data_IF_115947512031
#
_entry.id   IF_115947512031
#
_cell.length_a   1.000
_cell.length_b   1.000
_cell.length_c   1.000
_cell.angle_alpha   90.00
_cell.angle_beta   90.00
_cell.angle_gamma   90.00
#
_symmetry.space_group_name_H-M   'P 1'
#
loop_
_entity.id
_entity.type
_entity.pdbx_description
1 polymer ?
#
# COMPACT_ATOMS: atom_id res chain seq x y z
N UNK A 1 8.09 6.48 -5.05
CA UNK A 1 8.31 5.37 -4.81
C UNK A 1 9.39 4.53 -3.74
N UNK A 2 9.32 3.44 -2.76
CA UNK A 2 10.05 3.45 -1.93
C UNK A 2 10.74 1.78 -3.07
N UNK A 3 11.98 1.80 -2.57
CA UNK A 3 12.75 0.47 -3.42
C UNK A 3 12.96 -0.36 -2.15
N UNK A 4 12.60 -1.94 -2.01
CA UNK A 4 12.70 -2.86 -1.49
C UNK A 4 13.56 -4.29 -2.02
N UNK A 5 13.85 -4.97 -1.54
CA UNK A 5 14.27 -6.13 -2.35
C UNK A 5 13.57 -7.80 -1.77
N UNK A 6 13.42 -8.30 -2.30
CA UNK A 6 11.87 -9.53 -1.89
C UNK A 6 11.21 -9.50 -3.11
N UNK A 7 10.44 -10.77 -2.72
CA UNK A 7 9.30 -10.97 -3.54
C UNK A 7 7.64 -11.21 -2.63
N UNK A 8 6.53 -10.77 -3.35
CA UNK A 8 5.28 -11.44 -2.58
C UNK A 8 5.25 -12.88 -2.42
N UNK A 9 5.06 -13.22 -1.62
CA UNK A 9 4.44 -14.37 -0.79
C UNK A 9 3.07 -15.03 -0.77
N UNK A 10 2.30 -14.08 -0.86
CA UNK A 10 0.90 -14.03 -0.44
C UNK A 10 -0.06 -13.66 -1.29
N UNK A 11 -0.20 -13.40 -2.44
CA UNK A 11 -0.77 -12.68 -3.52
C UNK A 11 -2.79 -13.08 -3.13
N UNK A 12 -3.39 -12.28 -3.31
CA UNK A 12 -5.02 -12.66 -3.01
C UNK A 12 -5.27 -12.98 -4.66
N UNK A 13 -4.25 -12.39 -5.68
CA UNK A 13 -4.33 -11.97 -7.08
C UNK A 13 -3.24 -11.90 -7.36
N UNK A 14 -2.90 -12.68 -8.63
CA UNK A 14 -0.94 -12.39 -9.18
C UNK A 14 -0.87 -11.20 -9.75
N UNK A 15 -1.32 -10.17 -9.59
CA UNK A 15 -1.24 -8.88 -10.28
C UNK A 15 -1.61 -9.03 -11.62
N UNK A 16 -1.01 -7.51 -12.21
CA UNK A 16 -1.30 -7.26 -13.45
C UNK A 16 0.00 -7.35 -14.29
N UNK A 17 0.17 -8.47 -15.03
CA UNK A 17 1.66 -8.33 -16.26
C UNK A 17 1.53 -7.10 -17.13
N UNK A 18 2.60 -6.71 -17.17
CA UNK A 18 2.46 -5.74 -18.05
C UNK A 18 4.22 -5.60 -18.40
N UNK A 19 4.32 -5.45 -19.76
CA UNK A 19 5.22 -5.43 -20.86
C UNK A 19 5.94 -4.13 -20.88
N UNK A 20 7.39 -3.94 -20.63
CA UNK A 20 8.10 -2.56 -21.08
C UNK A 20 9.31 -3.10 -20.27
N UNK A 21 9.42 -1.10 -20.12
CA UNK A 21 10.96 -0.92 -19.30
C UNK A 21 10.60 -1.10 -17.69
N UNK A 22 11.55 -0.85 -16.69
CA UNK A 22 11.27 -0.73 -14.87
C UNK A 22 10.88 0.52 -14.95
N UNK A 23 11.39 1.52 -15.62
CA UNK A 23 10.70 2.85 -15.53
C UNK A 23 8.67 3.06 -15.64
N UNK A 24 9.39 2.19 -16.90
CA UNK A 24 7.33 2.73 -17.57
C UNK A 24 6.49 2.12 -16.69
N UNK A 25 6.93 0.51 -15.95
CA UNK A 25 5.51 0.15 -14.82
C UNK A 25 5.97 0.42 -13.86
N UNK A 26 7.21 1.77 -12.84
CA UNK A 26 6.96 2.42 -11.94
C UNK A 26 6.25 3.87 -12.01
N UNK A 27 6.19 4.33 -12.89
CA UNK A 27 5.47 5.38 -14.05
C UNK A 27 3.68 5.25 -14.00
N UNK A 28 4.03 3.63 -14.59
CA UNK A 28 2.13 3.29 -14.89
C UNK A 28 1.36 3.33 -13.39
N UNK A 29 1.94 2.83 -12.50
CA UNK A 29 1.65 2.55 -10.62
C UNK A 29 1.60 4.20 -9.95
N UNK A 30 2.62 4.82 -10.17
CA UNK A 30 2.57 6.25 -10.04
C UNK A 30 1.19 6.89 -10.26
N UNK A 31 0.85 6.91 -11.48
CA UNK A 31 0.02 7.42 -12.02
C UNK A 31 -1.25 6.87 -11.86
N UNK A 32 -1.82 5.21 -11.41
CA UNK A 32 -2.49 4.56 -11.26
C UNK A 32 -3.22 4.56 -9.46
N UNK A 33 -4.03 4.95 -9.34
CA UNK A 33 -4.83 5.71 -8.37
C UNK A 33 -4.91 4.33 -6.90
N UNK A 34 -4.89 3.17 -7.69
CA UNK A 34 -4.58 2.00 -6.41
C UNK A 34 -3.76 1.07 -6.53
N UNK A 35 -2.58 1.72 -7.26
CA UNK A 35 -1.78 0.40 -7.28
C UNK A 35 -1.00 0.69 -5.61
N UNK A 36 -0.37 -0.42 -5.48
CA UNK A 36 -0.20 -0.68 -3.88
C UNK A 36 1.75 -0.72 -4.35
N UNK A 37 2.16 -1.57 -5.41
CA UNK A 37 3.48 -2.04 -5.72
C UNK A 37 3.77 -2.91 -7.15
N UNK A 38 4.89 -2.70 -7.44
CA UNK A 38 5.12 -3.33 -8.70
C UNK A 38 6.10 -4.10 -8.22
N UNK A 39 6.73 -5.78 -9.11
CA UNK A 39 7.48 -6.23 -8.87
C UNK A 39 8.17 -6.34 -9.95
N UNK A 40 9.68 -6.42 -10.50
CA UNK A 40 10.46 -6.03 -11.33
C UNK A 40 10.72 -7.84 -11.91
N UNK A 41 10.30 -7.93 -13.84
CA UNK A 41 10.04 -9.17 -13.84
C UNK A 41 11.04 -9.61 -15.09
N UNK A 42 11.65 -10.65 -15.62
CA UNK A 42 12.38 -10.81 -16.68
C UNK A 42 11.73 -10.37 -17.77
N UNK A 43 10.65 -10.22 -18.00
CA UNK A 43 9.70 -9.47 -19.35
C UNK A 43 9.11 -8.33 -19.36
N UNK A 44 9.67 -7.97 -18.51
CA UNK A 44 8.93 -6.22 -17.71
C UNK A 44 8.11 -6.36 -16.33
N UNK A 45 7.16 -6.20 -15.65
CA UNK A 45 6.78 -5.87 -14.13
C UNK A 45 5.47 -6.77 -14.10
N UNK A 46 5.35 -6.75 -12.93
CA UNK A 46 3.58 -7.09 -12.50
C UNK A 46 3.26 -5.69 -11.29
N UNK A 47 2.30 -5.48 -11.68
CA UNK A 47 1.37 -4.32 -10.81
C UNK A 47 0.59 -4.88 -9.93
N UNK A 48 0.53 -4.77 -8.42
CA UNK A 48 -0.38 -5.25 -7.80
C UNK A 48 -1.05 -3.99 -7.41
N UNK A 49 -2.66 -4.08 -6.87
CA UNK A 49 -3.26 -3.07 -6.38
C UNK A 49 -2.94 -3.37 -5.12
N UNK A 50 -3.94 -2.33 -4.41
CA UNK A 50 -3.85 -2.21 -2.99
C UNK A 50 -4.71 -3.26 -2.07
N UNK A 51 -5.68 -4.11 -2.95
CA UNK A 51 -6.73 -5.35 -2.40
C UNK A 51 -6.18 -6.56 -2.69
N UNK A 52 -4.76 -6.48 -3.45
CA UNK A 52 -3.98 -7.89 -3.87
C UNK A 52 -3.28 -8.20 -3.38
N UNK A 53 -2.42 -7.66 -1.86
CA UNK A 53 -1.23 -8.13 -1.91
C UNK A 53 -1.91 -8.36 -0.05
N UNK A 54 -1.31 -9.56 0.79
CA UNK A 54 -1.28 -9.81 1.79
C UNK A 54 0.22 -9.58 2.49
N UNK A 55 1.19 -10.82 1.95
CA UNK A 55 2.26 -10.71 2.46
C UNK A 55 3.36 -9.91 0.94
N UNK A 56 4.75 -9.88 1.97
CA UNK A 56 5.61 -9.78 1.40
C UNK A 56 6.84 -9.92 2.10
N UNK A 57 7.76 -11.31 1.43
CA UNK A 57 9.14 -11.25 2.34
C UNK A 57 10.47 -10.09 1.58
N UNK A 58 10.66 -9.77 2.69
CA UNK A 58 12.22 -8.47 2.31
C UNK A 58 13.13 -10.11 2.05
N UNK A 59 14.19 -9.91 1.61
CA UNK A 59 15.04 -10.61 1.35
C UNK A 59 16.33 -9.28 1.50
N UNK A 60 17.83 -9.90 2.11
CA UNK A 60 18.53 -9.07 2.66
C UNK A 60 19.30 -8.84 1.00
N UNK A 61 18.98 -8.77 -0.15
CA UNK A 61 19.37 -8.50 -1.47
C UNK A 61 18.72 -9.53 -2.61
N UNK A 62 19.71 -8.96 -3.89
CA UNK A 62 19.47 -9.94 -4.87
C UNK A 62 18.89 -9.04 -6.43
N UNK A 63 17.88 -9.96 -6.78
CA UNK A 63 17.36 -9.40 -8.61
C UNK A 63 16.05 -9.02 -8.46
N UNK A 64 15.31 -9.73 -7.31
CA UNK A 64 14.05 -9.60 -6.71
C UNK A 64 13.82 -8.22 -5.76
N UNK A 65 13.79 -7.18 -6.99
CA UNK A 65 13.53 -5.90 -6.71
C UNK A 65 12.21 -5.64 -7.29
N UNK A 66 11.46 -4.40 -6.01
CA UNK A 66 10.27 -4.12 -6.01
C UNK A 66 10.50 -2.50 -5.88
N UNK A 67 9.21 -2.01 -6.10
CA UNK A 67 8.87 -0.62 -5.85
C UNK A 67 7.25 -0.33 -5.21
N UNK A 68 7.64 -0.26 -3.46
CA UNK A 68 6.54 0.21 -3.06
C UNK A 68 5.99 1.44 -3.02
N UNK A 69 4.62 2.12 -3.70
CA UNK A 69 3.68 3.51 -3.81
C UNK A 69 4.00 3.52 -2.16
N UNK A 70 4.41 5.32 -1.67
CA UNK A 70 3.91 5.77 -0.84
C UNK A 70 3.74 7.25 -1.04
N UNK A 71 3.16 7.41 0.27
CA UNK A 71 2.63 9.32 0.13
C UNK A 71 3.39 9.94 1.03
N UNK A 72 5.05 9.92 1.13
CA UNK A 72 5.60 10.36 2.17
C UNK A 72 6.44 11.58 1.47
N UNK A 73 6.10 12.78 1.61
CA UNK A 73 6.29 14.12 1.23
C UNK A 73 7.76 14.37 1.35
N UNK A 74 8.23 13.82 2.50
CA UNK A 74 9.86 14.11 2.87
C UNK A 74 10.59 12.73 3.29
N UNK A 75 12.01 12.76 3.13
CA UNK A 75 12.60 11.41 3.65
C UNK A 75 12.68 11.36 4.95
N UNK A 76 12.00 10.03 5.17
CA UNK A 76 11.70 9.80 6.41
C UNK A 76 12.86 9.29 7.12
N UNK A 77 13.70 9.25 8.30
CA UNK A 77 14.46 8.17 9.09
C UNK A 77 14.26 7.14 9.37
N UNK A 78 14.90 5.65 8.85
CA UNK A 78 15.39 4.28 9.36
C UNK A 78 14.37 4.04 8.42
N UNK A 79 14.04 2.52 8.36
CA UNK A 79 14.31 1.48 7.44
C UNK A 79 12.89 1.48 6.52
N UNK A 80 12.92 1.86 5.40
CA UNK A 80 11.80 1.42 5.06
C UNK A 80 11.10 0.33 4.97
N UNK A 81 9.33 0.08 4.95
CA UNK A 81 8.48 1.21 4.49
C UNK A 81 8.16 1.86 5.94
N UNK A 82 8.11 1.29 7.18
CA UNK A 82 8.06 1.53 8.51
C UNK A 82 8.85 2.49 8.94
N UNK A 83 9.72 2.79 8.78
CA UNK A 83 10.91 4.05 8.86
C UNK A 83 11.06 4.35 10.44
N UNK A 84 11.02 3.30 11.39
CA UNK A 84 11.17 2.70 12.65
C UNK A 84 9.95 2.77 13.45
N UNK A 85 8.91 3.11 13.03
CA UNK A 85 7.79 3.19 13.51
C UNK A 85 7.18 1.34 13.40
N UNK A 86 6.13 0.83 14.55
CA UNK A 86 5.67 -0.67 14.54
C UNK A 86 4.48 -1.24 13.19
N UNK A 87 3.68 0.08 12.54
CA UNK A 87 3.00 0.30 11.57
C UNK A 87 3.40 1.29 10.46
N UNK A 88 2.97 1.64 9.27
CA UNK A 88 2.78 2.74 8.30
C UNK A 88 1.44 2.44 7.42
N UNK A 89 1.08 3.55 7.15
CA UNK A 89 0.13 3.51 6.22
C UNK A 89 -0.07 4.00 4.31
N UNK A 90 -0.53 3.37 4.16
CA UNK A 90 -1.08 4.46 2.66
C UNK A 90 -2.67 4.35 2.48
N UNK A 91 -2.80 5.76 2.68
CA UNK A 91 -4.24 5.96 2.01
C UNK A 91 -4.25 6.85 0.80
N UNK A 92 -5.29 6.32 0.19
CA UNK A 92 -6.19 7.02 -1.35
C UNK A 92 -7.39 6.61 -0.99
N UNK A 93 -7.98 7.94 -1.97
CA UNK A 93 -9.01 7.86 -2.46
C UNK A 93 -9.12 8.07 -3.47
N UNK A 94 -10.53 7.81 -3.94
CA UNK A 94 -11.60 7.81 -5.10
C UNK A 94 -12.42 9.30 -5.31
N UNK A 95 -11.88 10.19 -4.23
CA UNK A 95 -13.32 11.33 -3.47
C UNK A 95 -14.89 10.86 -3.01
N UNK A 96 -15.24 9.64 -2.70
CA UNK A 96 -16.39 9.09 -2.47
C UNK A 96 -15.41 7.70 -0.84
N UNK A 97 -14.54 6.79 -1.40
CA UNK A 97 -13.91 6.25 -0.79
C UNK A 97 -12.77 6.22 -0.27
N UNK A 98 -12.48 6.17 1.15
CA UNK A 98 -10.99 5.85 1.69
C UNK A 98 -10.62 4.45 1.36
N UNK A 99 -9.30 4.51 0.76
CA UNK A 99 -8.70 3.38 0.65
C UNK A 99 -7.50 3.17 1.82
N UNK A 100 -7.32 2.40 2.71
CA UNK A 100 -6.43 2.17 3.74
C UNK A 100 -5.72 1.07 3.47
N UNK A 101 -4.16 1.08 3.14
CA UNK A 101 -3.09 -0.47 3.62
C UNK A 101 -2.35 0.36 4.54
N UNK A 102 -2.81 -0.80 5.97
CA UNK A 102 -2.02 -0.70 7.41
C UNK A 102 -0.78 -2.00 6.77
N UNK A 103 0.74 -1.54 6.98
CA UNK A 103 1.51 -2.43 7.04
C UNK A 103 2.41 -2.49 7.84
N UNK A 104 2.54 -3.99 8.68
CA UNK A 104 3.33 -4.38 9.78
C UNK A 104 3.96 -5.19 9.39
N UNK A 105 5.68 -5.28 10.31
CA UNK A 105 6.15 -6.27 9.58
C UNK A 105 6.18 -7.51 11.03
N UNK A 106 6.19 -8.72 10.58
CA UNK A 106 6.69 -9.73 11.87
C UNK A 106 7.86 -9.68 11.81
N UNK A 107 8.46 -10.85 13.19
CA UNK A 107 9.78 -11.45 12.82
C UNK A 107 10.63 -11.96 11.97
N UNK A 108 10.01 -12.18 10.95
CA UNK A 108 10.72 -13.48 10.38
C UNK A 108 10.87 -12.98 8.76
N UNK A 109 11.19 -10.76 8.58
CA UNK A 109 11.33 -10.32 7.72
C UNK A 109 10.09 -9.71 6.73
N UNK A 110 8.82 -10.25 7.05
CA UNK A 110 7.53 -10.72 6.33
C UNK A 110 6.95 -8.95 6.67
N UNK A 111 6.73 -8.31 5.16
CA UNK A 111 5.51 -7.48 5.49
C UNK A 111 4.36 -8.02 5.88
N UNK A 112 3.77 -7.44 6.23
CA UNK A 112 1.94 -8.01 5.86
C UNK A 112 1.21 -6.42 5.58
N UNK A 113 0.04 -6.86 4.98
CA UNK A 113 -0.68 -5.93 4.36
C UNK A 113 -2.24 -6.15 4.83
N UNK A 114 -2.73 -5.41 5.39
CA UNK A 114 -3.90 -4.94 5.48
C UNK A 114 -4.80 -3.96 4.90
N UNK A 115 -5.41 -4.36 3.87
CA UNK A 115 -6.16 -3.77 3.04
C UNK A 115 -8.06 -3.35 3.65
N UNK A 116 -7.97 -1.90 4.37
CA UNK A 116 -9.08 -1.70 4.65
C UNK A 116 -10.11 -0.17 3.77
N UNK A 117 -12.07 -0.74 3.24
CA UNK A 117 -12.39 0.62 3.04
C UNK A 117 -13.11 0.90 3.68
N UNK A 118 -12.87 2.95 4.22
CA UNK A 118 -13.70 3.31 4.43
C UNK A 118 -14.63 4.09 3.81
N UNK A 119 -15.95 3.48 4.02
CA UNK A 119 -16.98 4.71 3.04
C UNK A 119 -17.58 5.43 4.03
N UNK A 120 -17.14 7.14 3.36
CA UNK A 120 -18.63 8.22 3.54
C UNK A 120 -19.61 7.86 3.79
N UNK A 121 -20.44 7.39 4.82
CA UNK A 121 -22.01 7.74 4.64
C UNK A 121 -22.52 8.87 4.14
N UNK A 122 -23.16 9.04 3.05
CA UNK A 122 -23.78 9.99 2.95
C UNK A 122 -24.80 10.61 3.23
N UNK A 123 -25.05 9.88 4.43
CA UNK A 123 -26.49 10.50 5.64
C UNK A 123 -25.89 11.18 6.98
N UNK A 124 -24.93 11.86 6.81
CA UNK A 124 -24.99 12.71 7.83
C UNK A 124 -26.35 13.53 7.52
N UNK A 125 -27.58 13.82 8.40
CA UNK A 125 -28.39 14.66 7.96
C UNK A 125 -27.78 16.17 8.62
N UNK A 126 -27.87 17.22 7.73
CA UNK A 126 -27.98 18.32 7.55
C UNK A 126 -28.15 19.69 9.04
N UNK A 127 -28.59 18.69 10.16
CA UNK A 127 -29.34 18.89 11.45
C UNK A 127 -28.65 18.87 12.20
N UNK A 128 -27.06 17.87 12.26
CA UNK A 128 -26.45 17.43 13.21
C UNK A 128 -26.27 18.54 14.19
N UNK A 129 -26.65 19.28 15.04
CA UNK A 129 -25.97 19.59 16.70
C UNK A 129 -25.11 19.07 16.67
N UNK A 130 -23.66 19.32 16.65
CA UNK A 130 -22.47 19.43 17.49
C UNK A 130 -22.50 18.83 18.86
N UNK A 131 -22.98 17.83 19.37
CA UNK A 131 -22.39 17.51 20.84
C UNK A 131 -20.95 16.74 21.31
N UNK A 132 -20.52 17.99 21.80
CA UNK A 132 -19.08 18.22 22.33
C UNK A 132 -19.31 16.80 22.98
N UNK A 133 -18.05 15.84 22.52
CA UNK A 133 -17.79 15.00 23.29
C UNK A 133 -18.22 13.56 22.77
N UNK A 134 -16.85 12.82 22.14
CA UNK A 134 -16.74 11.34 22.63
C UNK A 134 -17.39 10.82 21.38
N UNK A 135 -16.25 10.56 20.24
CA UNK A 135 -16.72 9.17 19.02
C UNK A 135 -16.46 8.08 20.06
N UNK A 136 -17.90 7.05 20.01
CA UNK A 136 -17.72 6.20 20.97
C UNK A 136 -17.81 5.45 19.24
N UNK A 137 -16.66 4.56 19.24
CA UNK A 137 -16.71 3.35 18.28
C UNK A 137 -17.77 2.30 18.24
N UNK A 138 -18.62 1.55 17.56
CA UNK A 138 -19.18 0.21 18.05
C UNK A 138 -18.62 -0.66 16.87
N UNK A 139 -18.07 -2.22 17.54
CA UNK A 139 -17.56 -3.07 16.42
C UNK A 139 -18.72 -3.68 16.07
#
# INVERSE_FOLDING_TARGET
MILMFGSVIDPVNSGKERKGSWEECVMECLKTWNCALVSKSSNGCIIYFMNEIKSFKKNDGGDDILAFKSDFETCLIGNPPLFGNISSSIIETNGMDFYRTEITESSENILNFNFTIHKCTKDIPKDYVSLMGYCTLYI
#
